data_IF_554981279591
#
_entry.id   IF_554981279591
#
_cell.length_a   1.000
_cell.length_b   1.000
_cell.length_c   1.000
_cell.angle_alpha   90.00
_cell.angle_beta   90.00
_cell.angle_gamma   90.00
#
_symmetry.space_group_name_H-M   'P 1'
#
loop_
_entity.id
_entity.type
_entity.pdbx_description
1 polymer ?
#
# COMPACT_ATOMS: atom_id res chain seq x y z
N UNK A 1 -17.51 29.96 25.98
CA UNK A 1 -17.57 28.49 25.71
C UNK A 1 -18.04 28.44 23.99
N UNK A 2 -17.35 27.82 23.53
CA UNK A 2 -17.30 28.06 21.91
C UNK A 2 -17.76 26.94 21.94
N UNK A 3 -19.13 26.41 21.11
CA UNK A 3 -19.37 25.20 20.55
C UNK A 3 -19.02 24.97 19.42
N UNK A 4 -18.59 23.55 19.08
CA UNK A 4 -18.03 22.76 17.88
C UNK A 4 -18.75 23.28 16.77
N UNK A 5 -20.23 23.78 16.54
CA UNK A 5 -20.55 24.33 15.34
C UNK A 5 -20.03 25.50 14.94
N UNK A 6 -19.56 26.45 16.09
CA UNK A 6 -19.00 27.95 16.08
C UNK A 6 -17.96 27.43 14.91
N UNK A 7 -16.90 26.77 15.79
CA UNK A 7 -15.36 26.29 15.21
C UNK A 7 -15.81 25.72 13.66
N UNK A 8 -16.68 24.86 13.69
CA UNK A 8 -16.77 24.51 11.92
C UNK A 8 -16.75 25.97 11.08
N UNK A 9 -17.96 25.87 11.61
CA UNK A 9 -18.32 27.19 10.88
C UNK A 9 -17.25 28.22 10.36
N UNK A 10 -15.90 29.11 11.75
CA UNK A 10 -14.86 29.96 11.19
C UNK A 10 -13.76 28.80 10.07
N UNK A 11 -13.87 27.61 10.27
CA UNK A 11 -12.44 27.11 9.55
C UNK A 11 -13.04 26.57 8.37
N UNK A 12 -14.27 26.66 7.87
CA UNK A 12 -14.86 26.49 6.84
C UNK A 12 -14.84 27.98 5.77
N UNK A 13 -14.89 29.39 6.73
CA UNK A 13 -14.99 30.48 6.19
C UNK A 13 -13.71 30.53 5.92
N UNK A 14 -12.46 30.02 6.66
CA UNK A 14 -11.26 30.24 6.37
C UNK A 14 -10.90 29.62 5.07
N UNK A 15 -11.61 28.39 5.26
CA UNK A 15 -10.98 27.92 3.58
C UNK A 15 -11.24 28.48 2.25
N UNK A 16 -12.65 29.33 2.93
CA UNK A 16 -13.31 29.68 1.28
C UNK A 16 -12.52 31.32 1.45
N UNK A 17 -11.98 31.54 2.32
CA UNK A 17 -10.63 33.01 1.91
C UNK A 17 -9.51 32.92 1.49
N UNK A 18 -9.13 31.43 1.60
CA UNK A 18 -7.96 31.13 1.06
C UNK A 18 -8.17 30.54 -0.37
N UNK A 19 -9.51 30.01 -0.67
CA UNK A 19 -9.55 29.65 -1.97
C UNK A 19 -9.74 31.15 -3.19
N UNK A 20 -10.38 32.03 -2.44
CA UNK A 20 -10.57 33.18 -2.55
C UNK A 20 -9.23 33.88 -3.37
N UNK A 21 -8.48 34.09 -2.44
CA UNK A 21 -6.87 34.53 -2.50
C UNK A 21 -5.94 34.01 -3.61
N UNK A 22 -6.22 32.76 -4.18
CA UNK A 22 -5.28 32.03 -5.03
C UNK A 22 -5.89 32.65 -6.47
N UNK A 23 -7.13 33.10 -6.21
CA UNK A 23 -7.76 33.49 -7.92
C UNK A 23 -7.17 35.10 -8.03
N UNK A 24 -5.89 35.31 -7.10
CA UNK A 24 -5.44 37.34 -7.44
C UNK A 24 -4.22 36.76 -8.25
N UNK A 25 -3.29 35.88 -7.70
CA UNK A 25 -1.86 35.40 -8.71
C UNK A 25 -1.74 35.08 -9.63
N UNK A 26 -1.90 35.17 -10.88
CA UNK A 26 -1.90 34.22 -11.86
C UNK A 26 -0.49 34.01 -12.09
N UNK A 27 0.02 33.00 -11.69
CA UNK A 27 1.08 32.04 -12.47
C UNK A 27 0.23 31.07 -13.50
N UNK A 28 0.83 30.97 -14.89
CA UNK A 28 0.30 30.35 -15.73
C UNK A 28 1.04 28.72 -15.37
N UNK A 29 0.65 27.92 -14.70
CA UNK A 29 0.75 26.73 -14.90
C UNK A 29 -0.11 26.07 -15.73
N UNK A 30 0.73 25.70 -17.02
CA UNK A 30 0.56 25.20 -18.31
C UNK A 30 0.65 23.49 -18.40
N UNK A 31 -0.38 23.08 -17.25
CA UNK A 31 -0.98 21.46 -16.88
C UNK A 31 -1.64 21.27 -18.45
N UNK A 32 -0.36 20.69 -19.61
CA UNK A 32 -0.65 19.80 -20.15
C UNK A 32 -0.41 18.51 -19.43
N UNK A 33 -1.36 18.32 -19.04
CA UNK A 33 -2.03 16.99 -18.38
C UNK A 33 -3.04 16.11 -19.73
N UNK A 34 -1.88 14.97 -19.70
CA UNK A 34 -2.88 14.62 -21.20
C UNK A 34 -4.38 14.58 -20.71
N UNK A 35 -5.21 15.01 -20.68
CA UNK A 35 -6.56 15.33 -21.40
C UNK A 35 -7.24 13.86 -21.70
N UNK A 36 -6.21 12.83 -21.35
CA UNK A 36 -7.24 11.40 -21.68
C UNK A 36 -8.96 12.11 -21.46
N UNK A 37 -9.55 11.76 -22.62
CA UNK A 37 -10.94 12.37 -22.06
C UNK A 37 -11.27 11.29 -21.37
N UNK A 38 -12.23 12.26 -20.34
CA UNK A 38 -12.65 11.23 -19.04
C UNK A 38 -13.42 11.57 -19.03
N UNK A 39 -14.11 9.95 -19.59
CA UNK A 39 -15.35 9.40 -19.27
C UNK A 39 -15.90 9.68 -17.56
N UNK A 40 -16.90 10.46 -17.83
CA UNK A 40 -17.78 11.31 -16.72
C UNK A 40 -17.92 9.85 -15.53
N UNK A 41 -17.39 9.28 -14.91
CA UNK A 41 -17.64 8.19 -13.84
C UNK A 41 -17.21 9.33 -12.72
N UNK A 42 -18.70 9.72 -12.04
CA UNK A 42 -18.63 9.95 -11.08
C UNK A 42 -18.16 9.98 -9.54
N UNK A 43 -17.35 10.94 -9.14
CA UNK A 43 -16.75 10.31 -7.86
C UNK A 43 -17.52 10.32 -6.73
N UNK A 44 -17.69 8.66 -6.98
CA UNK A 44 -18.60 8.19 -5.63
C UNK A 44 -17.34 7.52 -4.66
N UNK A 45 -17.03 8.28 -3.82
CA UNK A 45 -16.32 8.09 -2.74
C UNK A 45 -17.10 7.04 -1.55
N UNK A 46 -17.13 5.86 -1.57
CA UNK A 46 -17.63 4.87 -0.54
C UNK A 46 -16.91 5.45 0.86
N UNK A 47 -18.17 5.59 1.46
CA UNK A 47 -18.03 6.14 3.12
C UNK A 47 -18.33 4.84 3.74
N UNK A 48 -17.14 4.07 4.58
CA UNK A 48 -17.17 3.54 5.64
C UNK A 48 -16.82 3.94 6.61
N UNK A 49 -18.04 3.63 7.70
CA UNK A 49 -18.07 3.77 9.35
C UNK A 49 -17.54 2.97 10.07
N UNK A 50 -16.37 2.99 10.84
CA UNK A 50 -16.04 1.55 11.49
C UNK A 50 -15.58 1.94 12.68
N UNK A 51 -16.22 1.39 14.00
CA UNK A 51 -15.88 1.37 15.24
C UNK A 51 -15.19 -0.13 15.92
N UNK A 52 -14.02 0.42 16.12
CA UNK A 52 -13.42 -1.20 16.38
C UNK A 52 -12.68 -0.43 17.98
N UNK A 53 -13.70 -1.31 18.61
CA UNK A 53 -13.53 -1.42 20.07
C UNK A 53 -13.09 -3.20 19.92
N UNK A 54 -11.37 -3.32 20.60
CA UNK A 54 -11.00 -4.51 20.76
C UNK A 54 -10.60 -4.73 22.42
N UNK A 55 -11.69 -4.66 23.44
CA UNK A 55 -10.61 -5.30 24.86
C UNK A 55 -11.09 -6.35 25.20
N UNK A 56 -9.91 -7.06 25.03
CA UNK A 56 -9.66 -8.55 25.32
C UNK A 56 -9.01 -8.65 27.02
N UNK A 57 -10.17 -8.80 28.00
CA UNK A 57 -10.08 -9.21 28.98
C UNK A 57 -9.59 -10.70 29.27
N UNK A 58 -8.50 -11.03 29.81
CA UNK A 58 -8.25 -12.44 29.99
C UNK A 58 -8.21 -12.44 31.52
N UNK A 59 -9.48 -13.09 32.23
CA UNK A 59 -9.66 -13.62 33.19
C UNK A 59 -8.99 -15.39 33.83
N UNK A 60 -7.88 -15.39 34.21
CA UNK A 60 -7.72 -17.23 34.26
C UNK A 60 -7.71 -17.24 36.20
N UNK A 61 -8.44 -17.92 36.41
CA UNK A 61 -8.75 -18.66 37.64
C UNK A 61 -9.52 -19.56 37.82
N UNK A 62 -9.31 -20.83 37.80
CA UNK A 62 -9.52 -21.78 39.30
C UNK A 62 -9.57 -23.38 39.03
N UNK A 63 -8.62 -23.53 39.87
CA UNK A 63 -8.21 -24.75 40.69
C UNK A 63 -9.26 -26.16 40.26
N UNK A 64 -8.36 -27.28 40.29
CA UNK A 64 -8.70 -28.85 40.01
C UNK A 64 -9.31 -29.34 41.64
N UNK A 65 -10.68 -29.41 41.50
CA UNK A 65 -10.85 -30.38 43.20
C UNK A 65 -11.38 -31.63 42.61
N UNK A 66 -10.86 -32.74 43.33
CA UNK A 66 -11.32 -34.01 43.59
C UNK A 66 -12.62 -34.39 43.82
N UNK A 67 -13.35 -35.33 43.13
CA UNK A 67 -14.12 -35.83 43.97
C UNK A 67 -14.68 -37.82 43.12
N UNK A 68 -14.62 -38.76 44.24
CA UNK A 68 -15.14 -39.91 43.51
C UNK A 68 -16.39 -40.66 43.36
N UNK A 69 -16.56 -41.31 43.09
CA UNK A 69 -17.28 -41.96 42.40
C UNK A 69 -18.70 -42.46 42.02
N UNK A 70 -19.96 -41.97 41.88
CA UNK A 70 -21.31 -42.03 41.68
C UNK A 70 -22.41 -41.16 41.13
N UNK A 71 -22.29 -41.05 39.61
CA UNK A 71 -24.25 -41.03 39.40
C UNK A 71 -23.64 -40.46 37.88
N UNK A 72 -24.25 -41.43 37.08
CA UNK A 72 -23.91 -41.66 35.37
C UNK A 72 -25.72 -40.49 35.14
N UNK A 73 -25.76 -39.27 35.13
CA UNK A 73 -27.07 -38.55 35.56
C UNK A 73 -27.24 -38.37 34.06
N UNK A 74 -27.93 -38.95 33.01
CA UNK A 74 -28.59 -38.98 31.79
C UNK A 74 -30.09 -38.55 31.57
N UNK A 75 -30.35 -37.29 30.91
CA UNK A 75 -31.80 -37.11 30.95
C UNK A 75 -32.32 -36.87 29.84
N UNK A 76 -33.07 -37.56 29.03
CA UNK A 76 -33.80 -37.46 27.77
C UNK A 76 -34.64 -36.01 27.51
N UNK A 77 -34.33 -35.64 26.58
CA UNK A 77 -35.22 -34.32 26.12
C UNK A 77 -36.95 -34.75 25.94
N UNK A 78 -37.41 -33.90 25.72
CA UNK A 78 -39.04 -33.76 25.51
C UNK A 78 -39.51 -34.91 24.17
N UNK A 79 -38.52 -34.52 22.99
CA UNK A 79 -38.87 -35.55 22.26
C UNK A 79 -38.22 -37.36 22.79
N UNK A 80 -37.65 -37.54 23.67
CA UNK A 80 -37.62 -39.04 24.47
C UNK A 80 -36.87 -39.44 23.38
N UNK A 81 -35.82 -38.76 22.22
CA UNK A 81 -35.09 -39.30 21.54
C UNK A 81 -33.11 -38.68 21.72
N UNK A 82 -33.38 -37.08 22.33
CA UNK A 82 -32.28 -36.56 22.39
C UNK A 82 -31.62 -36.77 23.46
N UNK A 83 -30.91 -37.47 24.08
CA UNK A 83 -30.37 -37.67 25.58
C UNK A 83 -29.40 -36.96 25.98
N UNK A 84 -29.48 -35.86 26.89
CA UNK A 84 -28.64 -35.16 27.59
C UNK A 84 -27.71 -35.70 29.03
N UNK A 85 -26.01 -35.52 28.77
CA UNK A 85 -25.42 -36.19 29.68
C UNK A 85 -24.94 -34.80 30.79
N UNK A 86 -24.55 -34.56 31.96
CA UNK A 86 -24.67 -33.60 33.03
C UNK A 86 -22.84 -33.77 32.61
N UNK A 87 -22.36 -34.84 32.45
CA UNK A 87 -21.03 -35.16 32.16
C UNK A 87 -20.34 -35.23 31.20
N UNK A 88 -19.38 -34.59 30.73
CA UNK A 88 -18.96 -34.59 29.17
C UNK A 88 -18.04 -36.14 29.43
N UNK A 89 -18.56 -37.09 28.45
CA UNK A 89 -17.87 -38.14 28.65
C UNK A 89 -16.30 -37.79 27.52
N UNK A 90 -15.31 -38.01 28.27
CA UNK A 90 -14.15 -37.58 27.50
C UNK A 90 -13.61 -38.57 26.73
N UNK A 91 -13.91 -38.76 25.53
CA UNK A 91 -13.26 -39.78 24.56
C UNK A 91 -11.57 -40.13 24.99
N UNK A 92 -11.54 -41.37 26.00
CA UNK A 92 -9.96 -41.49 25.84
C UNK A 92 -9.08 -41.92 24.55
N UNK A 93 -9.75 -41.70 23.10
CA UNK A 93 -8.80 -41.00 22.08
C UNK A 93 -9.32 -40.13 21.23
N UNK A 94 -8.95 -39.05 21.94
CA UNK A 94 -9.24 -37.53 21.05
C UNK A 94 -8.26 -37.91 19.96
N UNK A 95 -8.15 -38.47 18.45
CA UNK A 95 -7.74 -38.29 17.32
C UNK A 95 -7.59 -36.49 17.54
N UNK A 96 -6.39 -36.09 17.93
CA UNK A 96 -6.30 -34.35 17.81
C UNK A 96 -6.99 -33.77 16.61
N UNK A 97 -7.74 -33.05 16.32
CA UNK A 97 -8.05 -32.62 14.86
C UNK A 97 -6.25 -32.56 14.67
N UNK A 98 -6.66 -32.69 12.27
CA UNK A 98 -5.37 -32.19 11.87
C UNK A 98 -5.22 -30.33 12.41
N UNK A 99 -4.98 -30.31 13.74
CA UNK A 99 -4.68 -28.76 13.85
C UNK A 99 -3.09 -28.67 12.84
N UNK A 100 -3.03 -27.25 12.77
CA UNK A 100 -2.04 -26.96 11.74
C UNK A 100 -0.32 -27.24 12.24
N UNK A 101 -0.40 -28.45 11.60
CA UNK A 101 1.26 -29.14 11.99
C UNK A 101 2.04 -27.90 10.66
N UNK A 102 2.70 -26.85 11.73
CA UNK A 102 3.41 -25.75 11.05
C UNK A 102 4.64 -26.59 10.44
N UNK A 103 4.58 -26.78 9.10
CA UNK A 103 5.74 -27.80 8.68
C UNK A 103 7.11 -27.10 8.59
N UNK A 104 6.73 -25.55 8.59
CA UNK A 104 7.89 -24.94 7.84
C UNK A 104 8.25 -23.62 9.18
N UNK A 105 9.43 -23.82 9.60
CA UNK A 105 9.83 -23.12 10.66
C UNK A 105 10.19 -21.08 10.18
N UNK A 106 9.62 -20.47 10.61
CA UNK A 106 9.31 -19.27 10.34
C UNK A 106 10.84 -18.68 9.48
N UNK A 107 10.82 -17.96 8.73
CA UNK A 107 12.25 -17.41 8.44
C UNK A 107 12.54 -17.21 6.59
N UNK A 108 14.03 -17.18 6.46
CA UNK A 108 13.79 -16.57 5.18
C UNK A 108 13.75 -18.37 4.15
N UNK A 109 12.89 -17.77 2.83
CA UNK A 109 12.65 -19.18 1.87
C UNK A 109 14.14 -19.82 1.78
N UNK A 110 13.83 -20.58 1.38
CA UNK A 110 15.13 -21.95 0.55
C UNK A 110 16.32 -20.82 -0.70
N UNK A 111 15.25 -19.56 -1.42
CA UNK A 111 15.70 -19.22 -2.58
C UNK A 111 16.08 -17.68 -1.77
N UNK A 112 15.64 -17.28 -0.75
CA UNK A 112 16.24 -16.22 -0.22
C UNK A 112 17.42 -16.45 1.20
N UNK A 113 17.38 -17.64 1.87
CA UNK A 113 18.06 -18.10 2.63
C UNK A 113 19.63 -17.80 2.66
N UNK A 114 20.34 -17.71 1.16
CA UNK A 114 21.22 -17.36 1.23
C UNK A 114 21.69 -16.16 0.95
N UNK A 115 20.79 -15.24 0.70
CA UNK A 115 21.80 -13.52 0.42
C UNK A 115 22.24 -13.18 1.19
N UNK A 116 22.98 -12.47 1.54
CA UNK A 116 23.74 -11.23 2.74
C UNK A 116 23.63 -10.35 1.89
N UNK A 117 24.16 -9.52 0.88
CA UNK A 117 24.16 -7.64 0.67
C UNK A 117 22.65 -7.65 0.59
N UNK A 118 22.53 -6.35 0.75
CA UNK A 118 21.16 -5.89 1.05
C UNK A 118 20.74 -5.48 -0.79
N UNK A 119 22.07 -5.54 -1.72
CA UNK A 119 21.41 -5.26 -2.88
C UNK A 119 20.79 -6.40 -3.22
N UNK A 120 21.55 -7.51 -3.04
CA UNK A 120 20.91 -8.70 -3.85
C UNK A 120 19.58 -9.43 -2.56
N UNK A 121 19.46 -8.54 -1.82
CA UNK A 121 18.04 -8.87 -0.94
C UNK A 121 17.04 -8.23 -1.91
N UNK A 122 17.35 -6.86 -1.55
CA UNK A 122 16.58 -6.02 -3.18
C UNK A 122 16.49 -6.35 -4.10
N UNK A 123 17.06 -7.00 -5.25
CA UNK A 123 17.10 -7.04 -6.54
C UNK A 123 16.10 -8.45 -6.55
N UNK A 124 15.85 -9.24 -5.24
CA UNK A 124 15.35 -10.15 -4.84
C UNK A 124 13.59 -9.99 -5.03
N UNK A 125 13.11 -9.09 -4.51
CA UNK A 125 12.11 -8.16 -4.59
C UNK A 125 11.58 -7.60 -5.21
N UNK A 126 12.65 -6.58 -5.70
CA UNK A 126 12.49 -5.73 -7.38
C UNK A 126 13.61 -6.21 -8.28
N UNK A 127 13.08 -7.15 -8.65
CA UNK A 127 14.11 -8.20 -9.65
C UNK A 127 14.01 -7.31 -11.12
N UNK A 128 14.51 -8.03 -12.25
CA UNK A 128 15.25 -7.33 -13.43
C UNK A 128 13.80 -7.52 -13.93
N UNK A 129 12.88 -8.50 -13.77
CA UNK A 129 11.74 -8.57 -14.66
C UNK A 129 10.67 -7.58 -14.36
N UNK A 130 10.26 -7.00 -13.09
CA UNK A 130 9.77 -5.86 -12.69
C UNK A 130 10.01 -4.74 -13.38
N UNK A 131 12.03 -4.20 -13.30
CA UNK A 131 12.50 -3.39 -13.51
C UNK A 131 11.97 -2.96 -15.50
N UNK A 132 12.52 -4.70 -16.52
CA UNK A 132 12.34 -3.94 -17.47
C UNK A 132 10.89 -3.63 -17.75
N UNK A 133 9.98 -4.70 -17.25
CA UNK A 133 8.40 -3.63 -17.70
C UNK A 133 8.19 -1.96 -16.99
N UNK A 134 8.74 -1.97 -16.16
CA UNK A 134 8.99 -0.08 -16.00
C UNK A 134 9.54 0.31 -16.86
N UNK A 135 10.44 -0.16 -17.60
CA UNK A 135 11.63 0.45 -18.73
C UNK A 135 11.08 0.21 -19.73
N UNK A 136 10.47 -0.57 -20.20
CA UNK A 136 9.29 -0.76 -21.49
C UNK A 136 8.09 0.36 -21.80
N UNK A 137 7.38 -0.11 -20.48
CA UNK A 137 6.01 1.31 -20.57
C UNK A 137 7.00 2.28 -20.21
N UNK A 138 7.42 2.80 -19.65
CA UNK A 138 8.32 4.20 -19.41
C UNK A 138 8.60 4.40 -20.86
N UNK A 139 9.22 3.52 -21.42
CA UNK A 139 9.59 4.17 -22.63
C UNK A 139 8.96 4.08 -24.01
N UNK A 140 7.95 3.49 -23.87
CA UNK A 140 6.21 3.70 -24.64
C UNK A 140 5.71 4.69 -24.77
N UNK A 141 5.69 5.36 -23.55
CA UNK A 141 4.83 6.69 -22.81
C UNK A 141 6.38 7.66 -23.54
N UNK A 142 7.09 7.36 -23.33
CA UNK A 142 8.42 8.90 -23.72
C UNK A 142 8.34 8.91 -25.14
N UNK A 143 7.73 7.53 -25.98
CA UNK A 143 7.74 7.80 -27.61
C UNK A 143 6.33 8.88 -28.28
N UNK A 144 4.80 8.34 -27.00
CA UNK A 144 4.07 8.98 -27.14
C UNK A 144 4.24 10.71 -27.10
N UNK A 145 5.21 10.70 -26.29
CA UNK A 145 4.75 12.28 -25.73
C UNK A 145 5.99 13.06 -26.58
N UNK A 146 6.89 12.54 -27.04
CA UNK A 146 8.41 13.01 -27.55
C UNK A 146 8.21 14.00 -28.97
N UNK A 147 7.38 13.89 -29.53
CA UNK A 147 6.66 15.03 -30.17
C UNK A 147 6.45 16.38 -29.82
N UNK A 148 6.51 16.15 -28.50
CA UNK A 148 5.84 17.90 -27.63
C UNK A 148 7.22 18.41 -26.65
N UNK A 149 8.39 18.14 -27.61
CA UNK A 149 9.43 18.80 -26.88
C UNK A 149 10.48 18.85 -28.59
N UNK A 150 10.69 20.24 -28.77
CA UNK A 150 11.77 20.31 -29.63
C UNK A 150 13.15 20.09 -29.59
N UNK A 151 13.52 19.92 -29.11
CA UNK A 151 15.00 18.57 -28.53
C UNK A 151 14.67 17.52 -28.00
N UNK A 152 14.94 16.61 -29.44
CA UNK A 152 15.72 14.84 -29.06
C UNK A 152 15.59 14.29 -27.85
N UNK A 153 16.79 15.24 -27.56
CA UNK A 153 17.24 14.73 -26.47
C UNK A 153 16.84 15.08 -25.24
N UNK A 154 15.52 15.77 -25.15
CA UNK A 154 14.58 16.11 -24.22
C UNK A 154 13.78 15.30 -23.39
N UNK A 155 13.23 13.95 -24.83
CA UNK A 155 12.73 12.69 -24.42
C UNK A 155 13.47 11.71 -24.91
N UNK A 156 14.47 11.38 -24.48
CA UNK A 156 15.31 9.82 -24.73
C UNK A 156 14.99 8.88 -23.91
N UNK A 157 14.79 8.05 -24.48
CA UNK A 157 14.18 6.68 -23.61
C UNK A 157 15.22 6.39 -22.44
N UNK A 158 14.66 5.71 -21.65
CA UNK A 158 15.42 5.11 -20.38
C UNK A 158 15.68 3.76 -20.49
N UNK A 159 16.10 3.28 -19.34
CA UNK A 159 17.09 1.79 -19.70
C UNK A 159 17.13 1.35 -17.86
N UNK A 160 17.45 0.26 -18.44
CA UNK A 160 17.66 -0.36 -16.48
C UNK A 160 18.43 0.07 -15.31
N UNK A 161 19.90 0.24 -16.03
CA UNK A 161 20.72 1.16 -15.42
C UNK A 161 19.84 2.47 -14.55
N UNK A 162 19.01 3.28 -15.90
CA UNK A 162 18.65 4.71 -15.57
C UNK A 162 17.65 4.82 -14.04
N UNK A 163 16.57 3.68 -14.29
CA UNK A 163 15.33 3.02 -13.40
C UNK A 163 15.94 2.72 -12.23
N UNK A 164 16.77 1.82 -12.15
CA UNK A 164 17.94 1.93 -10.53
C UNK A 164 18.06 2.60 -10.44
N UNK A 165 19.26 3.59 -11.08
CA UNK A 165 19.69 4.84 -10.33
C UNK A 165 18.08 5.88 -9.99
N UNK A 166 17.28 5.83 -10.93
CA UNK A 166 16.19 6.88 -9.97
C UNK A 166 15.29 6.18 -9.12
N UNK A 167 15.43 5.29 -8.68
CA UNK A 167 14.66 4.49 -7.86
C UNK A 167 15.82 4.96 -6.13
N UNK A 168 16.65 4.48 -6.75
CA UNK A 168 17.91 4.65 -5.78
C UNK A 168 18.00 6.56 -4.96
N UNK A 169 17.98 7.58 -6.05
CA UNK A 169 17.28 8.98 -5.95
C UNK A 169 16.97 8.79 -5.44
N UNK A 170 15.19 7.75 -5.49
CA UNK A 170 13.82 8.38 -4.14
C UNK A 170 14.29 7.80 -3.22
N UNK A 171 14.91 6.57 -2.85
CA UNK A 171 15.62 6.07 -1.23
C UNK A 171 16.17 7.25 -0.82
N UNK A 172 17.40 7.82 -1.16
CA UNK A 172 18.00 8.81 -0.77
C UNK A 172 16.88 10.16 -0.60
N UNK A 173 16.18 10.61 -0.84
CA UNK A 173 15.55 11.68 -0.86
C UNK A 173 14.29 10.48 0.54
N UNK A 174 13.88 9.84 0.60
CA UNK A 174 13.97 8.89 1.96
C UNK A 174 14.48 8.97 3.08
N UNK A 175 15.89 8.79 3.20
CA UNK A 175 16.56 8.75 3.94
C UNK A 175 16.95 9.81 4.57
N UNK A 176 17.16 11.11 3.69
CA UNK A 176 17.53 12.72 4.19
C UNK A 176 15.89 13.12 4.84
N UNK A 177 14.53 12.23 4.80
CA UNK A 177 13.59 12.61 5.17
C UNK A 177 13.07 14.01 4.95
N UNK A 178 13.65 13.88 3.13
CA UNK A 178 12.72 15.48 2.22
C UNK A 178 11.82 14.94 1.17
N UNK A 179 10.93 13.71 1.85
CA UNK A 179 9.45 14.00 0.65
C UNK A 179 8.72 15.15 0.75
N UNK A 180 9.39 15.69 1.32
CA UNK A 180 8.07 17.70 1.35
C UNK A 180 8.84 18.68 0.96
N UNK A 181 10.19 18.47 0.96
CA UNK A 181 11.29 19.38 0.23
C UNK A 181 11.20 19.66 -0.99
N UNK A 182 11.28 20.59 -1.59
CA UNK A 182 11.10 20.91 -2.88
C UNK A 182 12.53 20.29 -4.02
N UNK A 183 12.59 19.51 -4.99
CA UNK A 183 13.47 18.74 -5.44
C UNK A 183 14.97 20.06 -5.83
N UNK A 184 14.57 20.99 -6.20
CA UNK A 184 15.79 22.31 -5.96
C UNK A 184 16.28 22.18 -5.23
N UNK A 185 15.81 22.16 -4.16
CA UNK A 185 17.08 22.27 -2.71
C UNK A 185 17.57 21.05 -2.66
N UNK A 186 17.38 19.70 -2.87
CA UNK A 186 18.29 19.03 -2.87
C UNK A 186 19.07 18.83 -3.82
N UNK A 187 18.90 19.49 -5.22
CA UNK A 187 19.60 19.35 -6.63
C UNK A 187 20.67 20.77 -6.08
N UNK A 188 20.46 21.55 -4.94
CA UNK A 188 20.89 22.38 -5.21
C UNK A 188 22.37 22.34 -5.55
N UNK A 189 23.42 23.58 -5.87
CA UNK A 189 24.55 23.67 -6.33
C UNK A 189 25.22 24.87 -5.63
N UNK A 190 24.73 25.69 -4.94
CA UNK A 190 25.16 26.84 -3.74
C UNK A 190 25.79 26.46 -2.28
N UNK A 191 26.12 24.59 -2.30
CA UNK A 191 26.07 24.37 -0.95
C UNK A 191 25.36 23.92 0.27
N UNK A 192 23.91 24.36 -0.03
CA UNK A 192 23.07 23.72 0.58
C UNK A 192 22.63 21.77 0.33
N UNK A 193 22.71 22.07 -1.43
CA UNK A 193 22.21 20.81 -1.55
C UNK A 193 22.85 19.43 -1.36
N UNK A 194 22.39 18.72 -1.85
CA UNK A 194 23.49 16.94 -1.29
C UNK A 194 23.80 16.47 -2.60
N UNK A 195 25.07 16.64 -2.87
CA UNK A 195 25.84 16.08 -3.84
C UNK A 195 25.36 14.53 -4.80
N UNK A 196 25.22 13.76 -3.60
CA UNK A 196 24.68 12.52 -4.71
C UNK A 196 23.12 12.37 -5.14
N UNK A 197 22.57 13.58 -5.49
CA UNK A 197 21.22 13.38 -5.95
C UNK A 197 22.18 14.15 -7.67
N UNK A 198 22.89 14.99 -7.79
CA UNK A 198 23.48 15.81 -8.63
C UNK A 198 24.33 14.75 -9.72
N UNK A 199 24.78 14.34 -8.81
CA UNK A 199 25.91 13.12 -9.35
C UNK A 199 25.72 11.56 -9.58
N UNK A 200 23.87 11.73 -9.66
CA UNK A 200 23.25 10.58 -9.47
C UNK A 200 22.53 10.70 -11.12
N UNK A 201 21.38 11.72 -11.04
CA UNK A 201 20.98 12.31 -12.27
C UNK A 201 20.98 13.78 -12.17
N UNK A 202 20.68 14.43 -13.59
CA UNK A 202 19.94 15.86 -13.42
C UNK A 202 19.00 15.95 -13.08
N UNK A 203 18.48 17.47 -11.76
CA UNK A 203 17.32 17.63 -12.00
C UNK A 203 15.95 17.77 -13.05
N UNK A 204 16.43 18.47 -13.42
CA UNK A 204 15.75 18.12 -15.58
C UNK A 204 15.32 16.31 -15.42
N UNK A 205 16.09 15.24 -15.82
CA UNK A 205 16.02 14.26 -15.92
C UNK A 205 15.34 13.48 -14.96
N UNK A 206 15.36 13.57 -14.00
CA UNK A 206 14.35 13.75 -13.05
C UNK A 206 12.87 13.89 -12.83
N UNK A 207 13.17 15.30 -12.90
CA UNK A 207 11.42 15.82 -13.18
C UNK A 207 11.10 14.71 -14.40
N UNK A 208 11.64 14.78 -15.63
CA UNK A 208 11.02 14.34 -16.88
C UNK A 208 10.76 12.60 -16.27
N UNK A 209 11.70 11.97 -15.68
CA UNK A 209 11.09 10.77 -15.53
C UNK A 209 10.37 10.76 -14.95
N UNK A 210 10.37 10.94 -13.60
CA UNK A 210 8.59 10.78 -12.61
C UNK A 210 7.74 11.31 -13.62
N UNK A 211 7.82 11.97 -14.37
CA UNK A 211 6.49 12.56 -14.61
C UNK A 211 5.88 11.25 -15.73
N UNK A 212 7.14 10.14 -16.81
CA UNK A 212 6.79 9.32 -17.66
C UNK A 212 6.94 8.27 -17.06
N UNK A 213 6.96 7.96 -15.68
CA UNK A 213 7.32 7.02 -15.23
C UNK A 213 5.62 5.85 -15.91
N UNK A 214 5.68 4.91 -15.98
CA UNK A 214 4.33 4.04 -16.40
C UNK A 214 4.89 2.50 -15.73
N UNK A 215 3.89 1.37 -15.52
CA UNK A 215 3.61 0.27 -15.02
C UNK A 215 3.17 -0.85 -16.02
N UNK A 216 2.35 0.29 -16.92
CA UNK A 216 1.72 -0.68 -17.72
C UNK A 216 1.45 -0.25 -19.12
N UNK A 217 1.09 -0.97 -19.74
CA UNK A 217 1.18 -0.91 -21.60
C UNK A 217 -0.04 -0.15 -21.92
N UNK A 218 -0.13 0.92 -22.39
CA UNK A 218 -1.18 2.04 -22.86
C UNK A 218 -1.95 1.02 -23.77
N UNK A 219 -1.86 0.36 -24.43
CA UNK A 219 -2.51 -0.42 -26.09
C UNK A 219 -3.42 -1.39 -25.39
N UNK A 220 -3.24 -1.87 -24.09
CA UNK A 220 -3.96 -3.11 -23.32
C UNK A 220 -5.00 -2.75 -22.18
N UNK A 221 -4.25 -1.63 -22.06
CA UNK A 221 -4.83 -0.64 -20.49
C UNK A 221 -6.43 -0.72 -20.53
N UNK A 222 -6.73 -0.08 -21.62
CA UNK A 222 -8.28 0.56 -21.59
C UNK A 222 -9.02 -0.90 -21.30
N UNK A 223 -9.23 -1.98 -21.89
CA UNK A 223 -9.71 -3.23 -21.77
C UNK A 223 -9.91 -3.73 -20.37
N UNK A 224 -8.54 -4.34 -19.61
CA UNK A 224 -8.33 -4.30 -18.41
C UNK A 224 -9.29 -3.30 -17.37
N UNK A 225 -8.92 -2.33 -17.47
CA UNK A 225 -9.63 -1.35 -16.76
C UNK A 225 -11.38 -1.26 -16.34
N UNK A 226 -11.78 -1.98 -17.60
CA UNK A 226 -12.98 -2.47 -17.54
C UNK A 226 -13.61 -3.11 -16.24
N UNK A 227 -12.91 -4.31 -16.11
CA UNK A 227 -12.74 -5.10 -14.90
C UNK A 227 -11.54 -4.90 -13.65
N UNK A 228 -10.95 -4.30 -13.59
CA UNK A 228 -9.68 -4.08 -12.55
C UNK A 228 -9.28 -2.25 -12.82
N UNK A 229 -9.94 -1.87 -11.57
CA UNK A 229 -9.16 -0.71 -11.46
C UNK A 229 -7.92 -0.32 -10.96
N UNK A 230 -7.08 -1.49 -10.67
CA UNK A 230 -5.53 -1.30 -10.75
C UNK A 230 -4.72 -1.56 -11.55
N UNK A 231 -5.41 -1.90 -12.56
CA UNK A 231 -4.85 -2.60 -13.87
C UNK A 231 -3.78 -1.76 -14.66
N UNK A 232 -3.87 -0.37 -14.07
CA UNK A 232 -2.20 0.56 -14.38
C UNK A 232 -0.84 -0.14 -13.80
N UNK A 233 -0.92 -1.09 -12.47
CA UNK A 233 0.27 -1.40 -11.87
C UNK A 233 0.19 -2.79 -11.49
N UNK A 234 -1.01 -3.44 -11.83
CA UNK A 234 -1.47 -5.09 -11.55
C UNK A 234 -0.51 -5.36 -11.77
N UNK A 235 -0.10 -5.84 -12.89
CA UNK A 235 1.73 -6.97 -13.84
C UNK A 235 2.60 -6.68 -12.40
N UNK A 236 2.85 -5.26 -12.13
CA UNK A 236 3.72 -5.01 -11.07
C UNK A 236 3.86 -5.37 -10.25
N UNK A 237 2.75 -5.05 -9.08
CA UNK A 237 1.83 -5.72 -7.88
C UNK A 237 2.34 -6.82 -7.91
N UNK A 238 1.49 -7.73 -8.36
CA UNK A 238 1.55 -9.02 -8.20
C UNK A 238 2.87 -9.84 -8.24
N UNK A 239 3.65 -9.42 -9.38
CA UNK A 239 5.26 -9.96 -9.55
C UNK A 239 5.76 -9.54 -8.17
N UNK A 240 5.36 -8.34 -7.06
CA UNK A 240 5.87 -8.27 -5.79
C UNK A 240 5.63 -8.86 -5.16
N UNK A 241 4.42 -8.95 -5.02
CA UNK A 241 3.93 -9.68 -3.73
C UNK A 241 4.35 -11.11 -3.91
N UNK A 242 3.88 -11.72 -5.16
CA UNK A 242 4.63 -13.26 -5.42
C UNK A 242 6.10 -13.37 -5.02
N UNK A 243 7.08 -12.00 -5.15
CA UNK A 243 8.47 -12.45 -4.58
C UNK A 243 7.84 -12.03 -3.31
N UNK A 244 7.53 -11.17 -2.58
CA UNK A 244 7.38 -11.44 -1.00
C UNK A 244 6.61 -12.42 -0.36
N UNK A 245 5.42 -13.32 -0.92
CA UNK A 245 5.19 -14.65 -0.41
C UNK A 245 6.11 -15.54 -0.41
N UNK A 246 6.80 -15.54 -1.97
CA UNK A 246 7.93 -17.01 -2.12
C UNK A 246 9.16 -16.54 -1.02
N UNK A 247 9.48 -15.05 -0.57
CA UNK A 247 10.91 -14.76 -0.11
C UNK A 247 10.76 -15.13 1.58
N UNK A 248 9.72 -15.44 1.89
CA UNK A 248 9.51 -15.36 3.41
C UNK A 248 8.95 -16.58 4.28
N UNK A 249 9.07 -17.36 4.93
CA UNK A 249 7.73 -18.02 5.77
C UNK A 249 7.70 -17.79 7.00
N UNK A 250 6.59 -17.20 7.11
CA UNK A 250 5.84 -16.72 8.67
C UNK A 250 5.52 -17.59 8.95
N UNK A 251 5.36 -17.09 10.87
CA UNK A 251 5.32 -18.39 11.73
C UNK A 251 3.55 -18.41 12.09
N UNK A 252 3.08 -18.80 13.11
CA UNK A 252 1.73 -18.71 13.49
C UNK A 252 0.97 -17.62 13.86
N UNK A 253 1.63 -16.79 14.38
CA UNK A 253 1.49 -15.46 14.36
C UNK A 253 1.26 -14.56 13.43
N UNK A 254 0.64 -13.57 12.79
CA UNK A 254 0.11 -12.83 12.07
C UNK A 254 -1.01 -12.14 11.89
N UNK A 255 -0.85 -11.09 11.77
CA UNK A 255 -1.74 -9.76 11.72
C UNK A 255 -2.03 -9.27 10.78
N UNK A 256 -3.38 -9.62 10.55
CA UNK A 256 -4.14 -8.79 9.18
C UNK A 256 -4.99 -7.50 9.83
N UNK A 257 -4.36 -6.30 8.76
CA UNK A 257 -4.55 -4.69 9.07
C UNK A 257 -4.58 -4.13 8.17
N UNK A 258 -5.22 -2.72 8.17
CA UNK A 258 -5.54 -2.17 6.49
C UNK A 258 -4.23 -0.82 6.90
N UNK A 259 -3.64 -0.94 5.51
CA UNK A 259 -3.16 0.19 5.21
C UNK A 259 -3.63 1.46 4.31
N UNK A 260 -3.81 2.86 5.00
CA UNK A 260 -4.43 3.72 4.24
C UNK A 260 -3.31 4.31 3.77
N UNK A 261 -3.05 4.07 2.20
CA UNK A 261 -1.59 5.60 1.26
C UNK A 261 -2.57 6.63 0.69
N UNK A 262 -2.26 7.77 1.95
CA UNK A 262 -2.86 8.79 1.64
C UNK A 262 -2.19 9.85 0.01
N UNK A 263 -3.65 10.03 -0.34
CA UNK A 263 -3.95 10.49 -2.23
C UNK A 263 -4.83 11.54 -2.14
N UNK A 264 -4.39 12.36 -2.92
CA UNK A 264 -5.45 13.62 -2.95
C UNK A 264 -6.26 13.96 -3.93
N UNK A 265 -5.12 13.16 -5.15
CA UNK A 265 -5.60 13.32 -6.42
C UNK A 265 -6.85 12.63 -6.71
N UNK A 266 -7.36 12.35 -8.10
CA UNK A 266 -8.56 11.91 -8.52
C UNK A 266 -7.82 10.21 -8.80
N UNK A 267 -8.98 9.86 -7.91
CA UNK A 267 -8.44 7.86 -8.30
C UNK A 267 -10.31 7.62 -7.33
N UNK A 268 -10.53 6.29 -8.48
CA UNK A 268 -11.91 6.07 -8.71
C UNK A 268 -12.03 4.81 -7.40
N UNK A 269 -11.42 4.72 -6.59
CA UNK A 269 -11.72 3.71 -5.29
C UNK A 269 -10.90 4.49 -4.31
N UNK A 270 -10.41 5.62 -4.52
CA UNK A 270 -10.48 6.25 -3.08
C UNK A 270 -11.40 6.31 -2.00
N UNK A 271 -10.89 6.10 -0.87
CA UNK A 271 -11.86 6.32 0.08
C UNK A 271 -11.37 7.02 0.78
N UNK A 272 -12.85 8.09 1.84
CA UNK A 272 -12.84 9.08 2.85
C UNK A 272 -12.83 8.10 4.30
N UNK A 273 -11.51 8.27 4.89
CA UNK A 273 -11.69 7.83 6.50
C UNK A 273 -12.09 8.86 7.12
N UNK A 274 -12.92 8.58 8.13
CA UNK A 274 -13.19 9.62 9.21
C UNK A 274 -12.97 8.83 10.75
N UNK A 275 -11.91 9.33 10.99
CA UNK A 275 -11.52 8.94 12.72
C UNK A 275 -12.61 9.71 13.43
N UNK A 276 -13.48 9.07 13.90
CA UNK A 276 -14.17 9.31 15.02
C UNK A 276 -13.67 9.00 16.58
N UNK A 277 -13.26 9.82 16.94
CA UNK A 277 -12.97 9.91 18.20
C UNK A 277 -13.76 10.37 19.27
N UNK A 278 -14.51 8.77 20.06
CA UNK A 278 -15.40 8.44 21.11
C UNK A 278 -14.46 9.28 22.11
N UNK A 279 -14.58 10.16 22.85
CA UNK A 279 -14.33 10.56 23.98
C UNK A 279 -14.71 10.03 25.50
#
# INVERSE_FOLDING_TARGET
MWSYESEQARLQELLELEILNDEGQGIAYDDHSDTDQSDEEEDRVEQQNENSDTEQDISDDEEMGEESPNSRLSFYGKDKVTRWRKVVSHPKTRKTRQMNIVKRLPGSSLTTRNLREPLEIWEYFFNDEILDIIVECTNEYIESVRNNFMRKRDATPTNLIEIRAFIGVIYMAGVYHANRLNAEDLWSNDGSGVEIFRLAMSLQRFRFLIRCLRFDSKETRAMRRETDKLAPIRNVFDRFVANCQNGFHHSEFVTVDEMLAGFRGKCSFRQSSYKVWTA
#
